data_IF_063326152656
#
_entry.id   IF_063326152656
#
_cell.length_a   1.000
_cell.length_b   1.000
_cell.length_c   1.000
_cell.angle_alpha   90.00
_cell.angle_beta   90.00
_cell.angle_gamma   90.00
#
_symmetry.space_group_name_H-M   'P 1'
#
loop_
_entity.id
_entity.type
_entity.pdbx_description
1 polymer ?
#
# COMPACT_ATOMS: atom_id res chain seq x y z
N UNK A 1 11.61 -16.18 -11.19
CA UNK A 1 10.08 -15.72 -10.78
C UNK A 1 9.49 -15.93 -9.65
N UNK A 2 9.44 -14.89 -8.45
CA UNK A 2 8.90 -15.22 -7.57
C UNK A 2 7.04 -15.25 -8.06
N UNK A 3 6.85 -16.64 -7.85
CA UNK A 3 4.97 -16.43 -8.13
C UNK A 3 4.41 -16.24 -6.62
N UNK A 4 3.94 -14.80 -6.73
CA UNK A 4 3.49 -14.44 -6.13
C UNK A 4 2.17 -15.36 -5.24
N UNK A 5 1.20 -15.69 -4.19
CA UNK A 5 0.15 -16.59 -4.03
C UNK A 5 -0.90 -15.78 -3.93
N UNK A 6 -1.21 -16.18 -5.08
CA UNK A 6 -3.29 -15.96 -5.94
C UNK A 6 -3.93 -15.64 -4.73
N UNK A 7 -3.70 -17.05 -3.67
CA UNK A 7 -4.86 -17.29 -2.67
C UNK A 7 -4.97 -15.87 -1.48
N UNK A 8 -3.78 -14.90 -1.82
CA UNK A 8 -3.63 -13.79 -0.80
C UNK A 8 -4.55 -12.51 -1.52
N UNK A 9 -4.78 -12.57 -2.67
CA UNK A 9 -5.55 -11.88 -3.62
C UNK A 9 -7.08 -11.39 -2.83
N UNK A 10 -7.11 -9.91 -2.69
CA UNK A 10 -8.30 -9.68 -2.43
C UNK A 10 -9.71 -9.55 -3.19
N UNK A 11 -10.53 -10.51 -3.02
CA UNK A 11 -11.55 -10.34 -4.40
C UNK A 11 -12.76 -9.62 -3.79
N UNK A 12 -13.31 -8.87 -4.82
CA UNK A 12 -14.73 -7.99 -5.13
C UNK A 12 -15.49 -8.95 -5.79
N UNK A 13 -16.72 -8.43 -5.92
CA UNK A 13 -17.53 -8.87 -7.12
C UNK A 13 -18.44 -7.59 -7.54
N UNK A 14 -18.09 -6.94 -8.71
CA UNK A 14 -18.49 -5.74 -9.46
C UNK A 14 -19.80 -5.81 -10.53
N UNK A 15 -20.98 -6.42 -10.04
CA UNK A 15 -21.82 -7.08 -10.42
C UNK A 15 -21.78 -8.60 -11.10
N UNK A 16 -21.46 -8.43 -12.74
CA UNK A 16 -20.90 -9.99 -13.27
C UNK A 16 -19.60 -9.97 -13.55
N UNK A 17 -18.65 -8.60 -13.05
CA UNK A 17 -17.41 -9.01 -12.95
C UNK A 17 -16.54 -9.36 -11.66
N UNK A 18 -15.59 -9.76 -11.51
CA UNK A 18 -14.47 -10.35 -10.28
C UNK A 18 -13.12 -9.34 -10.34
N UNK A 19 -13.45 -8.10 -9.42
CA UNK A 19 -11.95 -7.51 -9.08
C UNK A 19 -11.45 -8.11 -8.45
N UNK A 20 -10.11 -8.60 -8.87
CA UNK A 20 -8.72 -8.99 -7.45
C UNK A 20 -7.90 -8.10 -7.76
N UNK A 21 -7.73 -6.96 -6.23
CA UNK A 21 -6.17 -6.45 -5.71
C UNK A 21 -5.85 -7.36 -4.44
N UNK A 22 -4.30 -6.82 -4.18
CA UNK A 22 -3.23 -6.82 -3.20
C UNK A 22 -2.32 -7.39 -4.02
N UNK A 23 -1.87 -7.64 -5.13
CA UNK A 23 -0.41 -7.76 -5.99
C UNK A 23 0.91 -6.90 -5.60
N UNK A 24 2.11 -7.65 -5.17
CA UNK A 24 2.70 -7.32 -4.29
C UNK A 24 3.60 -5.95 -5.46
N UNK A 25 3.57 -6.22 -7.08
CA UNK A 25 4.08 -5.70 -7.53
C UNK A 25 3.43 -5.82 -9.42
N UNK A 26 3.66 -4.36 -10.10
CA UNK A 26 2.66 -4.42 -11.22
C UNK A 26 3.04 -5.58 -12.24
N UNK A 27 4.10 -5.95 -11.80
CA UNK A 27 4.00 -7.54 -12.78
C UNK A 27 3.56 -8.44 -12.61
N UNK A 28 3.35 -9.12 -11.29
CA UNK A 28 2.44 -9.76 -10.59
C UNK A 28 1.16 -9.86 -11.08
N UNK A 29 0.81 -8.72 -11.43
CA UNK A 29 -0.76 -8.33 -12.25
C UNK A 29 -1.08 -8.62 -13.10
N UNK A 30 0.29 -7.99 -14.05
CA UNK A 30 0.16 -8.27 -15.38
C UNK A 30 0.40 -9.43 -15.69
N UNK A 31 1.26 -10.61 -15.48
CA UNK A 31 1.60 -12.02 -15.65
C UNK A 31 -0.29 -12.48 -14.69
N UNK A 32 -0.84 -12.35 -13.97
CA UNK A 32 -1.94 -12.56 -13.40
C UNK A 32 -2.87 -12.68 -14.59
N UNK A 33 -2.77 -10.99 -15.18
CA UNK A 33 -3.97 -10.55 -16.14
C UNK A 33 -4.05 -11.72 -17.54
N UNK A 34 -2.36 -11.57 -17.94
CA UNK A 34 -2.57 -12.55 -18.99
C UNK A 34 -2.94 -14.02 -18.66
N UNK A 35 -2.46 -14.29 -17.70
CA UNK A 35 -2.79 -16.15 -17.28
C UNK A 35 -4.52 -16.14 -17.27
N UNK A 36 -5.13 -15.15 -16.64
CA UNK A 36 -5.89 -15.27 -16.68
C UNK A 36 -7.51 -14.89 -17.04
N UNK A 37 -7.11 -14.17 -18.59
CA UNK A 37 -7.63 -13.39 -19.40
C UNK A 37 -8.20 -12.24 -19.26
N UNK A 38 -8.07 -11.65 -17.68
CA UNK A 38 -7.91 -10.60 -17.30
C UNK A 38 -7.67 -9.25 -18.12
N UNK A 39 -8.63 -8.10 -17.13
CA UNK A 39 -7.96 -6.59 -17.58
C UNK A 39 -7.04 -5.89 -16.69
N UNK A 40 -5.70 -5.35 -17.05
CA UNK A 40 -5.49 -4.72 -15.81
C UNK A 40 -6.33 -3.42 -15.50
N UNK A 41 -6.61 -2.88 -14.54
CA UNK A 41 -7.09 -1.74 -14.60
C UNK A 41 -6.48 -1.17 -13.08
N UNK A 42 -6.64 0.15 -12.63
CA UNK A 42 -6.23 1.06 -11.37
C UNK A 42 -7.78 0.91 -10.44
N UNK A 43 -7.98 0.69 -9.40
CA UNK A 43 -8.68 0.87 -8.31
C UNK A 43 -8.52 1.73 -7.56
N UNK A 44 -9.58 2.42 -6.90
CA UNK A 44 -9.29 3.36 -5.87
C UNK A 44 -10.23 2.87 -4.70
N UNK A 45 -9.61 3.33 -3.28
CA UNK A 45 -10.42 3.43 -2.42
C UNK A 45 -10.38 5.02 -2.13
N UNK A 46 -11.53 5.74 -1.95
CA UNK A 46 -11.21 7.12 -1.21
C UNK A 46 -12.44 7.66 0.07
N UNK A 47 -13.81 6.56 -0.27
CA UNK A 47 -14.23 7.09 1.18
C UNK A 47 -14.16 6.47 2.70
N UNK A 48 -12.32 5.88 2.72
CA UNK A 48 -11.90 5.97 4.26
C UNK A 48 -12.35 4.46 4.35
N UNK A 49 -12.60 3.68 3.74
CA UNK A 49 -13.31 2.12 3.75
C UNK A 49 -13.11 1.28 2.83
N UNK A 50 -12.98 0.09 2.83
CA UNK A 50 -12.62 -0.98 1.89
C UNK A 50 -13.72 -1.12 0.45
N UNK A 51 -14.23 -0.29 0.05
CA UNK A 51 -14.81 0.28 -1.29
C UNK A 51 -14.67 0.41 -2.32
N UNK A 52 -14.09 -0.45 -3.67
CA UNK A 52 -13.15 -0.10 -4.80
C UNK A 52 -13.67 0.14 -5.66
N UNK A 53 -13.00 1.09 -6.44
CA UNK A 53 -13.78 2.03 -7.76
C UNK A 53 -13.36 1.98 -8.70
N UNK A 54 -13.32 1.07 -10.11
CA UNK A 54 -12.46 1.38 -11.21
C UNK A 54 -12.10 2.90 -11.25
N UNK A 55 -10.97 2.89 -11.77
CA UNK A 55 -10.42 4.80 -11.80
C UNK A 55 -9.04 4.65 -13.30
N UNK A 56 -8.54 6.03 -13.29
CA UNK A 56 -7.38 5.96 -14.04
C UNK A 56 -6.78 7.40 -13.59
N UNK A 57 -7.12 7.80 -12.16
CA UNK A 57 -6.79 9.02 -11.71
C UNK A 57 -5.30 9.16 -11.86
N UNK A 58 -5.25 8.40 -11.23
CA UNK A 58 -3.57 8.37 -10.87
C UNK A 58 -2.38 8.07 -11.71
N UNK A 59 -3.06 6.96 -12.93
CA UNK A 59 -2.32 6.57 -13.70
C UNK A 59 -1.56 5.28 -13.47
N UNK A 60 -1.99 4.42 -12.60
CA UNK A 60 -1.05 3.43 -11.97
C UNK A 60 -0.30 2.63 -13.13
N UNK A 61 -1.28 2.06 -14.40
CA UNK A 61 -1.12 1.52 -15.15
C UNK A 61 0.01 1.98 -15.95
N UNK A 62 -0.23 3.24 -16.33
CA UNK A 62 0.77 3.52 -17.15
C UNK A 62 1.95 4.42 -16.88
N UNK A 63 2.45 4.38 -15.04
CA UNK A 63 3.20 4.42 -14.65
C UNK A 63 4.06 3.20 -14.00
N UNK A 64 3.59 1.90 -14.28
CA UNK A 64 4.11 0.74 -14.14
C UNK A 64 3.90 0.74 -12.82
N UNK A 65 3.14 1.15 -11.44
CA UNK A 65 3.23 1.20 -10.42
C UNK A 65 2.35 0.20 -9.87
N UNK A 66 2.13 -0.42 -8.34
CA UNK A 66 1.33 -1.14 -7.78
C UNK A 66 0.34 -1.17 -7.23
N UNK A 67 0.70 0.36 -6.54
CA UNK A 67 0.15 1.21 -4.95
C UNK A 67 0.48 2.92 -5.27
N UNK A 68 -0.19 3.27 -5.02
CA UNK A 68 -0.25 4.63 -4.63
C UNK A 68 -1.23 5.30 -3.56
N UNK A 69 -0.89 6.23 -2.88
CA UNK A 69 -1.49 6.97 -1.65
C UNK A 69 -1.40 8.47 -1.84
N UNK A 70 -2.58 9.17 -2.11
CA UNK A 70 -2.57 10.74 -1.73
C UNK A 70 -3.33 10.95 -1.13
N UNK A 71 -2.69 12.11 -0.46
CA UNK A 71 -3.85 12.54 0.82
C UNK A 71 -3.50 14.31 0.45
N UNK A 72 -4.22 14.95 1.74
CA UNK A 72 -3.66 16.06 1.83
C UNK A 72 -1.67 16.70 1.72
N UNK A 73 -1.61 18.19 1.40
CA UNK A 73 -0.39 18.32 0.67
C UNK A 73 0.52 18.53 2.34
N UNK A 74 0.27 18.22 3.70
CA UNK A 74 0.95 17.71 4.30
C UNK A 74 1.25 16.53 4.90
N UNK A 75 0.70 15.63 4.41
CA UNK A 75 1.12 14.05 3.47
C UNK A 75 2.06 13.41 2.90
N UNK A 76 2.43 13.02 3.46
CA UNK A 76 3.47 11.97 2.53
C UNK A 76 4.08 10.46 2.98
N UNK A 77 3.51 9.81 1.99
CA UNK A 77 3.32 7.76 2.24
C UNK A 77 5.00 7.27 1.39
N UNK A 78 5.54 7.18 1.91
CA UNK A 78 6.75 6.02 1.88
C UNK A 78 6.27 4.56 1.63
N UNK A 79 6.36 4.02 0.39
CA UNK A 79 5.89 2.36 0.19
C UNK A 79 7.44 1.82 0.71
N UNK A 80 7.55 0.26 1.39
CA UNK A 80 8.49 -0.24 1.50
C UNK A 80 9.31 -0.59 -0.44
N UNK A 81 8.73 -0.66 -0.86
CA UNK A 81 9.56 -0.78 -2.68
C UNK A 81 9.95 0.59 -2.79
N UNK A 82 9.72 1.37 -2.07
CA UNK A 82 10.34 3.06 -2.60
C UNK A 82 11.95 2.78 -2.37
N UNK A 83 12.54 3.51 -2.98
CA UNK A 83 14.04 3.38 -2.85
C UNK A 83 14.56 3.91 -1.33
N UNK A 84 13.19 5.40 -1.25
CA UNK A 84 13.83 6.69 0.23
C UNK A 84 13.30 5.78 1.24
N UNK A 85 12.31 4.53 1.04
CA UNK A 85 11.87 4.27 2.42
C UNK A 85 13.17 3.50 3.31
N UNK A 86 14.01 2.93 2.57
CA UNK A 86 15.65 2.26 3.91
C UNK A 86 16.05 3.48 3.87
N UNK A 87 16.36 4.45 3.50
CA UNK A 87 17.21 5.58 3.81
C UNK A 87 16.45 6.31 4.89
N UNK A 88 15.04 6.55 4.77
CA UNK A 88 14.06 7.08 6.13
C UNK A 88 13.96 6.26 7.26
N UNK A 89 13.79 4.92 6.86
CA UNK A 89 14.07 3.69 8.24
C UNK A 89 15.23 3.75 8.79
N UNK A 90 16.40 3.54 8.24
CA UNK A 90 17.48 3.82 9.09
C UNK A 90 17.53 5.44 9.65
N UNK A 91 17.07 6.52 9.45
CA UNK A 91 16.95 7.50 9.87
C UNK A 91 16.05 7.44 11.26
N UNK A 92 14.86 6.74 11.00
CA UNK A 92 14.56 6.39 12.56
C UNK A 92 14.73 5.67 13.39
N UNK A 93 15.51 4.42 12.86
CA UNK A 93 16.03 3.92 14.20
C UNK A 93 17.22 4.73 14.61
N UNK A 94 17.98 5.57 13.84
CA UNK A 94 19.22 6.25 14.56
C UNK A 94 18.71 7.14 15.34
N UNK A 95 17.69 7.94 15.20
CA UNK A 95 16.71 9.02 16.21
C UNK A 95 16.16 8.02 17.70
N UNK A 96 16.03 6.82 17.06
CA UNK A 96 15.01 6.04 18.08
C UNK A 96 16.18 5.58 19.24
N UNK A 97 17.65 5.22 18.75
CA UNK A 97 18.90 5.04 19.22
C UNK A 97 19.29 6.15 20.41
N UNK A 98 19.24 7.19 19.49
CA UNK A 98 19.69 8.66 20.03
C UNK A 98 18.58 9.07 21.48
N UNK A 99 17.31 8.58 21.28
CA UNK A 99 16.21 9.07 22.67
C UNK A 99 16.59 7.74 23.36
N UNK A 100 16.59 6.85 23.18
CA UNK A 100 16.64 5.44 24.52
C UNK A 100 18.12 5.68 25.03
N UNK A 101 19.45 6.77 24.32
CA UNK A 101 21.00 6.97 25.24
C UNK A 101 20.54 8.21 26.11
N UNK A 102 19.32 8.75 25.80
CA UNK A 102 19.11 9.80 26.88
C UNK A 102 18.06 9.87 27.97
N UNK A 103 17.27 8.87 28.16
CA UNK A 103 16.72 8.37 29.01
C UNK A 103 16.16 6.99 29.50
N UNK A 104 16.46 6.19 30.32
CA UNK A 104 15.85 4.74 30.67
C UNK A 104 14.59 4.78 31.47
N UNK A 105 13.52 6.23 31.35
CA UNK A 105 12.48 6.27 32.01
C UNK A 105 10.88 6.22 30.86
N UNK A 106 11.21 6.58 29.20
CA UNK A 106 9.83 6.75 28.80
C UNK A 106 10.03 6.27 27.89
N UNK A 107 10.16 4.83 27.94
CA UNK A 107 9.91 3.66 26.33
C UNK A 107 8.97 3.49 26.42
N UNK A 108 8.04 4.18 26.18
CA UNK A 108 6.50 3.51 25.80
C UNK A 108 6.51 3.85 24.14
N UNK A 109 7.86 3.38 23.90
CA UNK A 109 7.52 2.99 22.13
C UNK A 109 7.97 1.55 21.62
N UNK A 110 7.93 0.61 22.18
CA UNK A 110 8.30 -0.55 21.92
C UNK A 110 6.74 -1.74 21.43
N UNK A 111 6.64 -0.93 20.41
CA UNK A 111 4.96 -1.21 19.47
C UNK A 111 5.14 -1.23 18.52
N UNK A 112 6.58 -0.47 17.83
CA UNK A 112 7.12 -0.75 16.43
C UNK A 112 7.83 -1.97 16.18
N UNK A 113 8.07 -3.00 17.04
CA UNK A 113 8.68 -3.66 16.54
C UNK A 113 8.43 -4.48 15.82
N UNK A 114 6.87 -5.10 16.15
CA UNK A 114 5.82 -6.43 15.39
C UNK A 114 5.37 -5.90 14.28
N UNK A 115 4.74 -4.70 13.97
CA UNK A 115 4.04 -4.44 13.44
C UNK A 115 4.76 -3.93 11.20
N UNK A 116 5.52 -4.87 11.53
CA UNK A 116 5.94 -5.21 10.15
C UNK A 116 4.76 -6.25 9.62
N UNK A 117 3.64 -5.33 8.84
CA UNK A 117 2.75 -6.06 8.01
C UNK A 117 3.54 -6.09 6.98
N UNK A 118 3.22 -7.42 5.93
CA UNK A 118 3.08 -7.53 4.87
C UNK A 118 2.78 -6.03 4.32
N UNK A 119 4.16 -5.41 3.35
CA UNK A 119 4.01 -4.31 2.78
C UNK A 119 3.79 -2.96 4.20
N UNK A 120 5.33 -2.33 4.62
CA UNK A 120 4.97 -1.89 5.89
C UNK A 120 5.39 -0.35 4.94
N UNK A 121 4.49 0.50 5.59
CA UNK A 121 4.30 2.34 4.78
C UNK A 121 4.58 3.58 5.51
N UNK A 122 5.29 4.19 5.72
CA UNK A 122 5.68 5.17 6.06
C UNK A 122 5.03 6.59 6.07
N UNK A 123 4.40 7.04 7.01
CA UNK A 123 3.37 8.21 7.24
C UNK A 123 4.18 9.78 8.08
N UNK A 124 4.99 10.32 6.70
CA UNK A 124 5.15 11.65 7.29
C UNK A 124 3.56 12.97 7.22
N UNK A 125 4.16 13.60 8.40
CA UNK A 125 2.46 14.88 8.32
C UNK A 125 3.92 15.87 8.24
N UNK A 126 3.96 17.20 7.61
CA UNK A 126 4.76 17.80 7.37
C UNK A 126 6.33 17.92 7.85
N UNK A 127 6.47 17.05 6.78
CA UNK A 127 8.23 15.84 7.05
C UNK A 127 8.66 15.76 7.90
N UNK A 128 7.86 15.58 9.18
CA UNK A 128 8.12 14.67 10.35
C UNK A 128 7.07 13.40 10.25
N UNK A 129 8.09 12.75 11.25
CA UNK A 129 7.28 10.72 11.06
C UNK A 129 5.81 11.01 11.56
N UNK A 130 4.87 10.43 11.50
CA UNK A 130 3.52 10.47 12.40
C UNK A 130 3.67 8.88 12.80
N UNK A 131 3.49 8.11 11.30
CA UNK A 131 3.29 6.84 12.03
C UNK A 131 3.82 5.71 10.51
N UNK A 132 3.59 4.62 11.24
CA UNK A 132 4.00 3.41 10.19
C UNK A 132 2.57 2.83 10.31
N UNK A 133 2.54 2.49 9.04
CA UNK A 133 1.01 2.07 8.49
C UNK A 133 1.20 0.74 7.23
N UNK A 134 0.10 -0.34 6.72
CA UNK A 134 0.18 -1.27 5.81
C UNK A 134 -0.45 -0.49 4.88
N UNK A 135 -0.32 -1.28 3.68
CA UNK A 135 -0.92 -1.10 2.50
C UNK A 135 -3.00 -1.21 2.85
N UNK A 136 -2.97 -2.47 3.75
CA UNK A 136 -4.60 -2.76 4.09
C UNK A 136 -4.88 -1.52 4.93
N UNK A 137 -3.83 -0.83 5.82
CA UNK A 137 -4.38 -0.40 6.56
C UNK A 137 -4.55 1.46 6.27
N UNK A 138 -3.85 1.14 5.50
CA UNK A 138 -4.06 3.21 4.57
C UNK A 138 -5.38 3.37 4.15
N UNK A 139 -6.12 2.38 3.69
CA UNK A 139 -7.41 2.25 3.06
C UNK A 139 -8.72 3.54 4.12
N UNK A 140 -8.35 3.02 5.17
CA UNK A 140 -9.17 3.33 6.72
C UNK A 140 -8.90 4.70 6.64
N UNK A 141 -7.62 5.43 6.65
CA UNK A 141 -7.40 6.54 6.30
C UNK A 141 -7.93 7.28 5.84
N UNK A 142 -9.07 8.26 6.87
CA UNK A 142 -10.32 8.97 6.13
C UNK A 142 -9.70 10.19 5.02
N UNK A 143 -8.33 10.14 6.07
CA UNK A 143 -7.83 11.30 4.75
C UNK A 143 -6.95 11.04 3.64
N UNK A 144 -6.83 10.43 2.87
CA UNK A 144 -5.98 9.60 2.57
C UNK A 144 -6.97 8.59 1.27
N UNK A 145 -6.40 8.66 0.06
CA UNK A 145 -7.08 8.10 -1.01
C UNK A 145 -5.99 7.14 -1.78
N UNK A 146 -6.73 5.54 -1.33
CA UNK A 146 -5.70 4.76 -1.81
C UNK A 146 -5.72 4.01 -2.93
N UNK A 147 -4.79 3.99 -4.06
CA UNK A 147 -4.84 3.11 -5.32
C UNK A 147 -4.16 2.38 -5.36
N UNK A 148 -4.54 0.97 -5.73
CA UNK A 148 -4.22 -0.30 -5.99
C UNK A 148 -4.36 -0.62 -7.81
N UNK A 149 -2.85 -1.32 -7.73
CA UNK A 149 -3.56 -1.72 -9.49
C UNK A 149 -4.74 -3.26 -8.97
N UNK A 150 -5.37 -3.51 -9.91
CA UNK A 150 -6.22 -4.58 -10.02
C UNK A 150 -6.33 -5.13 -11.30
N UNK A 151 -7.19 -6.87 -11.19
CA UNK A 151 -7.39 -7.15 -12.16
C UNK A 151 -8.54 -7.34 -12.18
N UNK A 152 -9.33 -6.91 -13.54
CA UNK A 152 -10.58 -7.41 -13.64
C UNK A 152 -11.07 -8.65 -14.76
N UNK A 153 -12.14 -9.53 -14.40
CA UNK A 153 -12.17 -10.94 -15.13
C UNK A 153 -13.60 -10.68 -14.92
N UNK A 154 -14.22 -11.38 -16.36
CA UNK A 154 -16.13 -11.56 -16.21
C UNK A 154 -16.00 -12.70 -15.51
N UNK A 155 -17.32 -12.86 -14.91
CA UNK A 155 -17.82 -13.84 -14.10
C UNK A 155 -17.53 -15.09 -15.02
N UNK A 156 -18.22 -15.01 -16.19
CA UNK A 156 -18.96 -15.98 -17.16
C UNK A 156 -17.62 -17.13 -17.26
N UNK A 157 -16.51 -16.83 -17.67
CA UNK A 157 -15.34 -17.19 -18.01
C UNK A 157 -14.24 -18.53 -16.97
#
# INVERSE_FOLDING_TARGET
METFDSDKLVKYELGDQKLYVGFPTFQAAEEYAAQNLGELVEVAFTDGNDNPRVTNEVGLVNRKLHFNVQAGPEYRFIHSSDPEFKDYADHLQEIQSDLREKSPEEIYITDAEPQMAEDPIIVLKNDQFESITSRERSKYLKHANVYEIGVLRDSNH
#
